data_IF_243895227465
#
_entry.id   IF_243895227465
#
_cell.length_a   1.000
_cell.length_b   1.000
_cell.length_c   1.000
_cell.angle_alpha   90.00
_cell.angle_beta   90.00
_cell.angle_gamma   90.00
#
_symmetry.space_group_name_H-M   'P 1'
#
loop_
_entity.id
_entity.type
_entity.pdbx_description
1 polymer ?
#
# COMPACT_ATOMS: atom_id res chain seq x y z
N UNK A 1 -12.79 -10.44 9.48
CA UNK A 1 -11.59 -10.78 8.40
C UNK A 1 -11.56 -10.93 6.70
N UNK A 2 -13.37 -11.66 6.69
CA UNK A 2 -13.51 -12.65 5.62
C UNK A 2 -14.99 -11.55 4.85
N UNK A 3 -15.13 -10.14 5.20
CA UNK A 3 -15.66 -8.97 4.09
C UNK A 3 -14.57 -8.51 3.81
N UNK A 4 -14.02 -8.02 4.35
CA UNK A 4 -12.68 -6.82 4.20
C UNK A 4 -12.19 -7.19 2.37
N UNK A 5 -11.63 -8.62 2.49
CA UNK A 5 -10.91 -8.38 1.45
C UNK A 5 -12.14 -8.71 0.09
N UNK A 6 -13.05 -9.27 0.24
CA UNK A 6 -14.23 -8.84 -0.89
C UNK A 6 -14.55 -7.65 -1.24
N UNK A 7 -15.09 -6.71 0.08
CA UNK A 7 -15.20 -5.27 -0.18
C UNK A 7 -14.40 -4.91 -0.99
N UNK A 8 -12.99 -5.44 -0.76
CA UNK A 8 -11.66 -4.29 -1.96
C UNK A 8 -11.46 -4.77 -3.29
N UNK A 9 -12.09 -6.47 -3.45
CA UNK A 9 -11.97 -6.80 -4.57
C UNK A 9 -13.29 -6.40 -5.62
N UNK A 10 -14.15 -6.13 -4.96
CA UNK A 10 -15.64 -5.73 -5.62
C UNK A 10 -16.00 -4.20 -5.69
N UNK A 11 -14.57 -3.69 -5.25
CA UNK A 11 -15.35 -2.47 -4.66
C UNK A 11 -14.68 -1.23 -5.90
N UNK A 12 -16.26 -1.07 -6.45
CA UNK A 12 -16.12 0.38 -6.80
C UNK A 12 -15.49 1.51 -6.56
N UNK A 13 -14.91 2.43 -7.68
CA UNK A 13 -14.01 3.62 -6.95
C UNK A 13 -14.17 4.72 -5.95
N UNK A 14 -15.37 4.36 -5.00
CA UNK A 14 -16.02 4.57 -4.02
C UNK A 14 -15.34 4.20 -2.77
N UNK A 15 -15.18 3.27 -2.74
CA UNK A 15 -14.90 2.50 -1.35
C UNK A 15 -12.68 2.68 -1.10
N UNK A 16 -12.47 3.49 -2.37
CA UNK A 16 -11.19 3.32 -2.10
C UNK A 16 -11.11 4.93 -1.18
N UNK A 17 -12.05 5.94 -1.08
CA UNK A 17 -12.41 7.03 -0.04
C UNK A 17 -12.39 6.41 1.27
N UNK A 18 -13.33 5.29 1.48
CA UNK A 18 -13.18 5.24 2.87
C UNK A 18 -12.12 3.99 3.60
N UNK A 19 -11.92 3.54 2.62
CA UNK A 19 -10.07 2.99 3.66
C UNK A 19 -8.73 3.84 3.58
N UNK A 20 -8.42 4.06 4.50
CA UNK A 20 -7.33 5.11 4.71
C UNK A 20 -6.14 4.61 4.06
N UNK A 21 -4.54 5.17 3.86
CA UNK A 21 -3.75 4.84 3.78
C UNK A 21 -2.90 3.61 4.55
N UNK A 22 -3.09 4.31 6.02
CA UNK A 22 -2.73 3.25 7.22
C UNK A 22 -3.42 1.79 7.06
N UNK A 23 -4.91 2.28 6.60
CA UNK A 23 -5.89 0.88 6.46
C UNK A 23 -5.34 -0.23 5.48
N UNK A 24 -4.79 0.36 4.36
CA UNK A 24 -4.07 -0.09 3.50
C UNK A 24 -2.99 -0.48 3.76
N UNK A 25 -1.82 0.03 4.25
CA UNK A 25 -0.82 -0.67 4.67
C UNK A 25 -0.97 -1.97 6.04
N UNK A 26 -1.53 -1.93 6.55
CA UNK A 26 -2.21 -2.70 7.90
C UNK A 26 -2.70 -4.00 7.01
N UNK A 27 -3.79 -4.19 6.55
CA UNK A 27 -4.53 -4.66 5.43
C UNK A 27 -3.20 -5.81 4.79
N UNK A 28 -2.42 -5.18 3.99
CA UNK A 28 -1.05 -5.48 2.98
C UNK A 28 -0.12 -6.36 4.12
N UNK A 29 0.22 -5.91 4.76
CA UNK A 29 1.19 -6.75 5.87
C UNK A 29 -0.03 -7.25 6.43
N UNK A 30 -0.95 -7.49 7.17
CA UNK A 30 -1.69 -8.90 7.74
C UNK A 30 -1.69 -9.76 6.02
N UNK A 31 -1.69 -9.42 5.21
CA UNK A 31 -2.21 -10.47 3.97
C UNK A 31 -0.50 -10.99 4.11
N UNK A 32 0.64 -10.46 3.97
CA UNK A 32 1.94 -10.79 3.98
C UNK A 32 2.24 -12.04 5.12
N UNK A 33 1.62 -11.47 6.67
CA UNK A 33 2.10 -11.90 7.36
C UNK A 33 1.67 -13.58 7.39
N UNK A 34 -0.02 -13.56 7.05
CA UNK A 34 -0.88 -14.81 7.01
C UNK A 34 -0.29 -15.31 5.93
N UNK A 35 0.68 -15.26 4.80
CA UNK A 35 1.13 -15.74 3.93
C UNK A 35 0.01 -16.02 2.75
N UNK A 36 -0.95 -15.24 2.56
CA UNK A 36 -2.03 -15.17 1.64
C UNK A 36 -1.81 -14.84 0.00
N UNK A 37 -2.50 -15.50 -0.90
CA UNK A 37 -2.44 -15.80 -2.18
C UNK A 37 -1.94 -14.16 -2.28
N UNK A 38 -1.29 -14.32 -3.34
CA UNK A 38 -0.80 -12.71 -4.15
C UNK A 38 -2.21 -12.18 -5.31
N UNK A 39 -3.27 -13.27 -5.50
CA UNK A 39 -4.81 -12.67 -6.45
C UNK A 39 -5.14 -11.88 -5.42
N UNK A 40 -5.28 -11.80 -3.64
CA UNK A 40 -5.89 -11.42 -2.97
C UNK A 40 -5.09 -9.79 -2.20
N UNK A 41 -3.90 -9.56 -2.59
CA UNK A 41 -2.70 -8.65 -1.96
C UNK A 41 -2.74 -7.93 -3.58
N UNK A 42 -2.47 -7.92 -4.52
CA UNK A 42 -2.33 -7.24 -5.58
C UNK A 42 -3.46 -6.44 -5.67
N UNK A 43 -4.69 -6.23 -5.85
CA UNK A 43 -6.02 -4.94 -5.88
C UNK A 43 -5.64 -4.17 -4.67
N UNK A 44 -4.96 -4.75 -3.53
CA UNK A 44 -4.59 -3.80 -2.18
C UNK A 44 -3.45 -3.12 -2.60
N UNK A 45 -2.31 -3.65 -3.21
CA UNK A 45 -0.82 -2.83 -3.39
C UNK A 45 -1.35 -1.85 -4.49
N UNK A 46 -2.50 -2.03 -5.63
CA UNK A 46 -2.74 -0.87 -6.61
C UNK A 46 -3.58 0.24 -5.72
N UNK A 47 -4.46 -0.10 -4.82
CA UNK A 47 -4.98 0.69 -4.25
C UNK A 47 -4.09 1.82 -3.52
N UNK A 48 -3.41 1.12 -2.87
CA UNK A 48 -2.41 1.93 -1.55
C UNK A 48 -1.05 2.88 -3.02
N UNK A 49 -1.11 2.06 -4.03
CA UNK A 49 -0.15 3.31 -4.79
C UNK A 49 -1.16 4.12 -5.39
N UNK A 50 -2.20 4.22 -5.77
CA UNK A 50 -3.00 5.87 -5.81
C UNK A 50 -2.58 6.78 -4.85
N UNK A 51 -2.92 5.68 -3.18
CA UNK A 51 -2.79 6.97 -2.46
C UNK A 51 -1.67 7.09 -1.50
N UNK A 52 -0.25 6.54 -2.58
CA UNK A 52 1.12 6.72 -1.78
C UNK A 52 1.23 7.99 -1.28
N UNK A 53 0.51 9.49 -2.01
CA UNK A 53 1.34 10.19 -1.28
C UNK A 53 0.60 11.23 -0.30
N UNK A 54 -0.77 10.23 0.64
CA UNK A 54 -0.94 9.74 1.81
C UNK A 54 0.17 9.70 2.94
N UNK A 55 0.53 7.94 1.98
CA UNK A 55 1.46 7.19 3.31
C UNK A 55 2.88 8.70 4.18
N UNK A 56 2.85 8.20 5.28
CA UNK A 56 4.33 8.34 5.41
C UNK A 56 5.08 7.38 5.38
N UNK A 57 6.55 7.47 6.14
CA UNK A 57 7.67 6.96 5.70
C UNK A 57 7.53 5.26 5.84
N UNK A 58 6.80 5.24 7.70
CA UNK A 58 6.81 4.20 7.66
C UNK A 58 5.56 3.23 7.32
N UNK A 59 4.67 4.05 6.78
CA UNK A 59 3.75 3.30 6.00
C UNK A 59 3.48 3.02 4.78
N UNK A 60 4.47 3.40 3.67
CA UNK A 60 5.11 3.53 2.75
C UNK A 60 5.92 1.80 2.22
N UNK A 61 6.91 1.94 3.67
CA UNK A 61 7.55 0.84 3.93
C UNK A 61 7.29 -0.54 4.25
N UNK A 62 5.93 -0.66 5.46
CA UNK A 62 5.17 -1.38 5.30
C UNK A 62 4.64 -1.91 4.08
N UNK A 63 3.90 -1.04 3.27
CA UNK A 63 3.53 -1.65 1.84
C UNK A 63 4.64 -2.16 1.01
N UNK A 64 5.98 -1.31 1.21
CA UNK A 64 6.96 -2.15 -0.09
C UNK A 64 7.20 -3.47 0.97
N UNK A 65 7.13 -4.02 2.24
CA UNK A 65 7.31 -4.67 2.12
C UNK A 65 6.78 -6.03 2.40
N UNK A 66 5.50 -5.90 2.16
CA UNK A 66 4.45 -7.18 2.36
C UNK A 66 4.19 -6.86 1.20
N UNK A 67 4.69 -6.37 -0.15
CA UNK A 67 4.81 -6.38 -1.70
C UNK A 67 5.72 -7.48 -1.93
N UNK A 68 7.11 -7.07 -1.28
CA UNK A 68 8.11 -8.01 -1.76
C UNK A 68 8.00 -9.24 -0.68
N UNK A 69 7.64 -9.77 0.24
CA UNK A 69 7.34 -10.84 1.08
C UNK A 69 6.16 -11.78 0.49
N UNK A 70 5.44 -11.03 -0.57
CA UNK A 70 4.25 -11.53 -1.50
C UNK A 70 4.60 -12.02 -2.64
N UNK A 71 5.96 -11.45 -2.98
CA UNK A 71 5.97 -11.26 -4.60
C UNK A 71 5.39 -10.58 -5.71
N UNK A 72 4.56 -9.77 -5.22
CA UNK A 72 3.55 -8.89 -5.76
C UNK A 72 4.75 -8.08 -6.87
N UNK A 73 4.28 -8.24 -8.51
CA UNK A 73 4.77 -7.86 -9.35
C UNK A 73 4.22 -6.73 -9.73
N UNK A 74 4.00 -5.23 -9.54
CA UNK A 74 3.25 -4.16 -10.19
C UNK A 74 4.38 -3.06 -10.69
N UNK A 75 4.84 -3.21 -11.99
CA UNK A 75 6.11 -1.70 -11.91
C UNK A 75 5.14 -0.48 -12.09
N UNK A 76 4.15 -0.30 -12.31
CA UNK A 76 3.44 0.78 -11.87
C UNK A 76 3.25 1.37 -10.75
N UNK A 77 2.67 0.64 -9.85
CA UNK A 77 2.57 0.73 -8.49
C UNK A 77 3.45 0.95 -7.67
N UNK A 78 5.50 -0.18 -8.06
CA UNK A 78 6.07 0.26 -7.71
C UNK A 78 7.01 1.68 -8.15
N UNK A 79 6.53 1.95 -9.26
CA UNK A 79 7.25 3.74 -9.87
C UNK A 79 6.65 4.51 -9.15
N UNK A 80 5.23 4.58 -8.53
CA UNK A 80 4.49 5.19 -7.74
C UNK A 80 5.44 5.59 -6.39
N UNK A 81 5.12 4.52 -5.55
CA UNK A 81 5.81 4.26 -4.50
C UNK A 81 6.95 4.85 -4.02
N UNK A 82 8.05 4.56 -4.86
CA UNK A 82 9.27 5.10 -4.95
C UNK A 82 9.58 6.40 -5.29
N UNK A 83 8.55 7.00 -6.26
CA UNK A 83 8.50 8.47 -6.65
C UNK A 83 7.89 9.07 -4.85
N UNK A 84 7.06 8.66 -4.22
CA UNK A 84 6.41 8.84 -2.92
C UNK A 84 7.82 8.73 -2.15
N UNK A 85 8.37 8.16 -2.07
CA UNK A 85 9.49 7.68 -0.59
C UNK A 85 10.72 8.54 -1.04
N UNK A 86 10.72 9.15 -2.30
CA UNK A 86 11.76 10.29 -2.66
C UNK A 86 11.63 11.38 -1.90
N UNK A 87 10.48 11.52 -2.37
CA UNK A 87 9.54 12.83 -2.04
C UNK A 87 9.73 13.24 -0.42
N UNK A 88 9.06 11.73 -0.06
CA UNK A 88 9.54 12.21 1.40
C UNK A 88 11.11 12.34 2.35
N UNK A 89 11.34 11.15 1.58
CA UNK A 89 12.78 11.26 2.02
C UNK A 89 13.66 12.79 1.77
N UNK A 90 13.76 13.35 0.92
CA UNK A 90 13.70 15.02 0.38
C UNK A 90 12.96 15.74 1.96
N UNK A 91 11.67 15.74 2.04
CA UNK A 91 11.32 16.56 2.95
C UNK A 91 11.38 15.93 4.27
N UNK A 92 12.00 15.16 5.11
CA UNK A 92 13.29 14.97 5.90
C UNK A 92 14.24 15.43 6.01
N UNK A 93 15.24 15.61 4.86
CA UNK A 93 16.47 16.44 4.47
C UNK A 93 16.19 17.82 4.70
N UNK A 94 14.96 18.80 4.10
CA UNK A 94 14.91 19.53 4.49
C UNK A 94 14.34 20.18 5.39
N UNK A 95 13.83 19.25 6.35
CA UNK A 95 13.04 19.83 7.59
C UNK A 95 14.43 20.30 8.41
N UNK A 96 14.75 21.59 9.15
CA UNK A 96 15.03 22.23 10.05
C UNK A 96 15.09 21.78 11.65
N UNK A 97 16.18 20.74 12.14
CA UNK A 97 16.52 20.32 12.80
C UNK A 97 15.92 20.84 14.41
#
# INVERSE_FOLDING_TARGET
>A
MQPLVKDIRDAKPKASEEFGAVDLAQSLWACATLKLDQGLAQPLFSAAAEKCTEFTVVGLSSVMWSAAALAITDPGACYAMRTQARELANRCRDSPM
#
